data_IF_271699100671
#
_entry.id   IF_271699100671
#
_cell.length_a   1.000
_cell.length_b   1.000
_cell.length_c   1.000
_cell.angle_alpha   90.00
_cell.angle_beta   90.00
_cell.angle_gamma   90.00
#
_symmetry.space_group_name_H-M   'P 1'
#
loop_
_entity.id
_entity.type
_entity.pdbx_description
1 polymer ?
#
# COMPACT_ATOMS: atom_id res chain seq x y z
N UNK A 1 21.54 16.85 11.76
CA UNK A 1 20.35 16.40 12.46
C UNK A 1 19.27 15.98 11.77
N UNK A 2 18.75 16.90 11.29
CA UNK A 2 17.12 16.29 10.46
C UNK A 2 17.03 15.41 9.38
N UNK A 3 18.51 14.70 9.20
CA UNK A 3 18.53 13.83 8.27
C UNK A 3 18.47 12.54 8.68
N UNK A 4 18.38 12.17 10.28
CA UNK A 4 18.52 11.19 10.93
C UNK A 4 16.67 10.75 11.23
N UNK A 5 16.27 12.48 11.37
CA UNK A 5 14.72 11.84 11.42
C UNK A 5 13.85 11.46 10.40
N UNK A 6 14.41 12.04 9.43
CA UNK A 6 13.58 11.80 8.12
C UNK A 6 13.76 10.25 7.92
N UNK A 7 15.50 9.57 7.87
CA UNK A 7 15.39 8.15 7.67
C UNK A 7 14.46 7.08 8.87
N UNK A 8 14.37 8.01 9.99
CA UNK A 8 13.47 6.85 10.91
C UNK A 8 11.90 6.72 10.61
N UNK A 9 11.65 7.88 10.01
CA UNK A 9 10.24 7.92 9.48
C UNK A 9 9.52 7.46 8.12
N UNK A 10 10.78 7.05 7.51
CA UNK A 10 10.95 6.23 5.96
C UNK A 10 9.85 4.94 5.95
N UNK A 11 10.00 3.99 7.24
CA UNK A 11 9.12 3.26 6.97
C UNK A 11 7.87 3.67 6.72
N UNK A 12 7.42 4.07 8.19
CA UNK A 12 6.24 5.00 8.33
C UNK A 12 5.66 5.83 6.80
N UNK A 13 6.28 6.84 6.21
CA UNK A 13 5.81 7.26 5.39
C UNK A 13 5.90 6.24 3.80
N UNK A 14 6.70 5.15 4.15
CA UNK A 14 5.99 3.62 3.00
C UNK A 14 4.62 3.56 3.54
N UNK A 15 4.36 2.99 4.14
CA UNK A 15 3.17 2.55 4.58
C UNK A 15 1.98 3.51 4.52
N UNK A 16 2.34 4.75 4.70
CA UNK A 16 1.07 5.59 5.03
C UNK A 16 0.93 6.06 3.15
N UNK A 17 1.98 6.14 2.37
CA UNK A 17 2.50 6.33 1.25
C UNK A 17 0.98 5.23 0.37
N UNK A 18 1.48 3.80 0.81
CA UNK A 18 0.40 2.77 0.44
C UNK A 18 -1.05 3.28 0.95
N UNK A 19 -1.13 3.57 1.86
CA UNK A 19 -2.75 4.00 2.41
C UNK A 19 -3.48 4.58 1.59
N UNK A 20 -3.05 5.89 1.37
CA UNK A 20 -3.20 6.87 0.36
C UNK A 20 -3.72 6.33 -1.33
N UNK A 21 -2.54 5.43 -1.52
CA UNK A 21 -2.63 4.67 -3.23
C UNK A 21 -3.72 3.79 -2.66
N UNK A 22 -4.19 2.32 -1.76
CA UNK A 22 -5.50 2.49 -1.35
C UNK A 22 -6.50 2.96 -1.70
N UNK A 23 -6.69 4.21 -0.85
CA UNK A 23 -7.99 4.75 -1.07
C UNK A 23 -7.85 5.57 -2.13
N UNK A 24 -7.54 5.92 -2.75
CA UNK A 24 -7.76 6.28 -4.64
C UNK A 24 -7.78 4.95 -5.27
N UNK A 25 -7.69 3.85 -4.75
CA UNK A 25 -7.98 2.79 -5.96
C UNK A 25 -9.38 2.32 -5.32
N UNK A 26 -9.37 2.50 -3.70
CA UNK A 26 -11.43 1.68 -3.67
C UNK A 26 -12.00 3.20 -4.06
N UNK A 27 -11.59 4.14 -3.95
CA UNK A 27 -12.99 5.64 -4.57
C UNK A 27 -12.89 5.44 -6.21
N UNK A 28 -11.76 4.93 -7.06
CA UNK A 28 -12.07 4.26 -8.41
C UNK A 28 -12.84 3.30 -8.52
N UNK A 29 -13.12 2.54 -7.79
CA UNK A 29 -13.60 1.39 -7.90
C UNK A 29 -15.40 1.18 -7.76
N UNK A 30 -15.02 1.95 -6.87
CA UNK A 30 -16.55 2.79 -6.06
C UNK A 30 -16.99 3.43 -7.20
N UNK A 31 -16.34 4.50 -8.15
CA UNK A 31 -17.11 5.37 -9.12
C UNK A 31 -17.42 4.43 -10.34
N UNK A 32 -16.42 3.54 -10.95
CA UNK A 32 -16.61 2.64 -11.65
C UNK A 32 -17.76 1.97 -11.31
N UNK A 33 -18.13 1.19 -10.53
CA UNK A 33 -19.02 0.91 -10.40
C UNK A 33 -20.39 1.23 -10.79
N UNK A 34 -20.57 2.47 -10.29
CA UNK A 34 -21.91 3.18 -10.71
C UNK A 34 -21.90 3.52 -12.32
N UNK A 35 -20.75 3.25 -13.47
CA UNK A 35 -20.85 3.40 -14.25
C UNK A 35 -21.88 2.15 -15.49
N UNK A 36 -22.74 2.69 -16.31
CA UNK A 36 -23.05 1.05 -17.13
C UNK A 36 -21.89 1.30 -17.92
N UNK A 37 -20.78 0.54 -18.19
CA UNK A 37 -19.79 0.39 -19.15
C UNK A 37 -19.95 -1.49 -19.56
N UNK A 38 -19.52 -1.32 -20.55
CA UNK A 38 -18.98 -3.00 -21.02
C UNK A 38 -18.30 -3.78 -20.36
N UNK A 39 -18.19 -5.15 -19.83
CA UNK A 39 -17.46 -6.00 -19.12
C UNK A 39 -16.12 -6.07 -19.30
N UNK A 40 -15.24 -5.55 -20.75
CA UNK A 40 -14.51 -5.82 -21.77
C UNK A 40 -13.47 -4.01 -21.11
N UNK A 41 -14.50 -3.14 -21.23
CA UNK A 41 -14.14 -1.65 -20.89
C UNK A 41 -13.79 -1.83 -19.58
N UNK A 42 -13.93 -2.17 -18.57
CA UNK A 42 -14.07 -2.37 -17.41
C UNK A 42 -12.45 -2.93 -16.59
N UNK A 43 -12.23 -4.24 -17.69
CA UNK A 43 -11.11 -4.97 -17.12
C UNK A 43 -10.05 -3.60 -17.09
N UNK A 44 -9.82 -3.39 -18.21
CA UNK A 44 -8.48 -2.44 -18.11
C UNK A 44 -8.11 -1.79 -17.16
N UNK A 45 -9.01 -0.72 -16.71
CA UNK A 45 -8.96 0.10 -15.66
C UNK A 45 -8.88 -0.59 -14.59
N UNK A 46 -9.61 -1.70 -14.27
CA UNK A 46 -9.21 -2.41 -12.84
C UNK A 46 -7.76 -3.15 -12.78
N UNK A 47 -7.12 -3.57 -14.22
CA UNK A 47 -6.02 -4.40 -13.91
C UNK A 47 -5.12 -3.08 -13.56
N UNK A 48 -5.10 -2.14 -13.99
CA UNK A 48 -4.07 -1.13 -14.04
C UNK A 48 -4.08 -0.76 -12.79
N UNK A 49 -5.18 -0.42 -11.94
CA UNK A 49 -5.40 -0.20 -10.60
C UNK A 49 -4.79 -1.43 -9.81
N UNK A 50 -4.80 -2.38 -9.79
CA UNK A 50 -4.39 -3.30 -9.21
C UNK A 50 -3.12 -3.75 -9.44
N UNK A 51 -2.74 -3.55 -10.47
CA UNK A 51 -0.97 -3.21 -11.08
C UNK A 51 -0.43 -2.23 -10.26
N UNK A 52 -0.64 -1.13 -10.17
CA UNK A 52 -0.24 0.07 -9.23
C UNK A 52 -0.31 -0.17 -7.78
N UNK A 53 -1.44 -0.66 -7.42
CA UNK A 53 -1.58 -1.02 -5.91
C UNK A 53 -0.54 -2.65 -5.70
N UNK A 54 -0.28 -3.51 -6.26
CA UNK A 54 0.86 -4.15 -6.47
C UNK A 54 2.07 -3.48 -6.41
N UNK A 55 2.73 -3.30 -6.86
CA UNK A 55 3.68 -2.16 -7.44
C UNK A 55 3.87 -1.13 -5.78
N UNK A 56 3.10 -0.44 -5.71
CA UNK A 56 2.92 0.75 -4.32
C UNK A 56 2.80 -0.32 -3.10
N UNK A 57 2.68 -1.75 -3.15
CA UNK A 57 2.65 -2.61 -1.79
C UNK A 57 3.98 -3.24 -1.63
N UNK A 58 4.82 -3.28 -2.86
CA UNK A 58 5.92 -3.49 -2.91
C UNK A 58 6.98 -3.00 -2.61
N UNK A 59 6.49 -1.63 -3.06
CA UNK A 59 7.43 -0.58 -2.87
C UNK A 59 7.81 0.10 -1.39
N UNK A 60 6.21 -0.09 -0.69
CA UNK A 60 6.11 0.20 0.73
C UNK A 60 6.90 -0.72 1.50
N UNK A 61 6.48 -2.28 1.40
CA UNK A 61 7.11 -3.17 2.17
C UNK A 61 9.01 -3.44 1.69
N UNK A 62 9.26 -2.99 0.69
CA UNK A 62 10.94 -2.59 0.40
C UNK A 62 11.22 -1.85 1.13
N UNK A 63 11.08 -0.08 1.06
CA UNK A 63 11.21 0.52 1.85
C UNK A 63 11.10 0.52 3.62
N UNK A 64 9.93 -0.63 4.24
CA UNK A 64 10.10 -0.83 5.45
C UNK A 64 11.11 -1.44 5.26
N UNK A 65 11.52 -2.65 5.09
CA UNK A 65 12.39 -3.85 5.47
C UNK A 65 13.94 -3.20 5.66
N UNK A 66 13.94 -2.27 3.97
CA UNK A 66 15.42 -1.73 3.81
C UNK A 66 15.71 -0.54 5.11
N UNK A 67 14.92 0.21 5.70
CA UNK A 67 15.04 1.57 6.14
C UNK A 67 14.83 1.16 7.64
N UNK A 68 14.14 0.35 7.88
CA UNK A 68 13.92 -0.51 9.68
C UNK A 68 14.98 -0.24 10.36
N UNK A 69 15.71 -1.27 10.12
CA UNK A 69 17.35 -1.46 10.95
C UNK A 69 18.18 -0.67 10.14
N UNK A 70 18.19 0.39 9.88
CA UNK A 70 18.85 1.64 9.97
C UNK A 70 18.24 2.85 10.93
N UNK A 71 17.22 2.84 11.15
CA UNK A 71 16.64 3.72 12.24
C UNK A 71 17.10 3.96 13.46
N UNK A 72 17.13 4.71 14.21
CA UNK A 72 17.37 5.16 15.90
C UNK A 72 17.62 3.73 16.34
N UNK A 73 18.03 3.20 17.34
CA UNK A 73 17.69 1.97 18.07
C UNK A 73 16.43 1.85 18.80
N UNK A 74 15.97 3.25 19.12
CA UNK A 74 15.02 2.84 19.85
C UNK A 74 13.49 3.06 18.52
N UNK A 75 13.80 3.43 17.35
CA UNK A 75 12.89 3.35 16.41
C UNK A 75 12.87 1.86 15.71
N UNK A 76 14.25 0.90 15.90
CA UNK A 76 14.43 -0.04 15.08
C UNK A 76 13.69 -1.39 15.37
N UNK A 77 13.87 -0.99 17.05
CA UNK A 77 13.06 -1.56 18.40
C UNK A 77 11.25 -2.14 17.75
N UNK A 78 11.16 -0.72 17.74
CA UNK A 78 9.67 -0.58 17.49
C UNK A 78 9.16 -1.28 16.32
N UNK A 79 9.77 -0.56 14.70
CA UNK A 79 9.90 -1.48 13.77
C UNK A 79 10.03 -3.09 13.48
N UNK A 80 10.47 -3.37 14.06
CA UNK A 80 10.89 -4.60 13.82
C UNK A 80 9.51 -5.33 14.93
N UNK A 81 9.21 -4.95 15.97
CA UNK A 81 7.76 -5.24 17.05
C UNK A 81 6.63 -5.63 15.84
N UNK A 82 6.83 -4.36 15.03
CA UNK A 82 5.52 -4.38 14.34
C UNK A 82 5.60 -4.42 12.24
N UNK A 83 7.00 -5.75 12.41
CA UNK A 83 7.27 -5.48 11.21
C UNK A 83 6.38 -6.37 10.45
N UNK A 84 5.82 -7.66 11.09
CA UNK A 84 5.05 -8.72 10.11
C UNK A 84 3.50 -8.23 10.65
N UNK A 85 2.76 -7.29 11.62
CA UNK A 85 1.68 -6.58 11.43
C UNK A 85 2.06 -5.53 10.04
N UNK A 86 2.79 -4.81 10.16
CA UNK A 86 2.72 -4.03 8.91
C UNK A 86 2.58 -4.46 7.55
N UNK A 87 3.29 -5.82 7.56
CA UNK A 87 3.48 -6.56 6.14
C UNK A 87 2.16 -6.97 5.56
N UNK A 88 1.80 -7.64 6.79
CA UNK A 88 0.30 -8.37 6.71
C UNK A 88 -0.72 -7.16 6.24
N UNK A 89 -0.80 -6.30 7.08
CA UNK A 89 -1.79 -4.75 6.77
C UNK A 89 -1.73 -4.39 5.18
N UNK A 90 -0.38 -4.46 4.56
CA UNK A 90 -0.14 -4.12 3.35
C UNK A 90 -1.02 -5.17 2.48
N UNK A 91 -0.69 -6.42 2.40
CA UNK A 91 -1.10 -8.12 1.94
C UNK A 91 -2.64 -7.92 2.35
N UNK A 92 -3.33 -7.99 3.34
CA UNK A 92 -4.58 -7.41 3.52
C UNK A 92 -5.49 -6.63 2.95
N UNK A 93 -4.63 -5.11 2.59
CA UNK A 93 -5.37 -4.35 1.89
C UNK A 93 -5.43 -4.68 0.63
N UNK A 94 -4.13 -5.35 -0.26
CA UNK A 94 -4.18 -5.32 -1.48
C UNK A 94 -5.41 -6.53 -1.68
N UNK A 95 -5.53 -7.69 -1.20
CA UNK A 95 -6.61 -8.50 -1.11
C UNK A 95 -7.92 -8.13 -1.36
N UNK A 96 -8.07 -7.30 0.00
CA UNK A 96 -9.64 -6.30 0.01
C UNK A 96 -9.89 -5.62 -1.55
N UNK A 97 -8.77 -4.89 -1.95
CA UNK A 97 -8.87 -4.54 -3.26
C UNK A 97 -9.08 -5.48 -4.15
N UNK A 98 -8.74 -6.54 -4.25
CA UNK A 98 -8.83 -7.67 -5.08
C UNK A 98 -10.05 -8.43 -5.40
N UNK A 99 -10.69 -8.49 -3.68
CA UNK A 99 -12.02 -9.09 -3.63
C UNK A 99 -12.94 -7.91 -4.08
N UNK A 100 -12.79 -6.93 -3.77
CA UNK A 100 -13.37 -5.85 -4.15
C UNK A 100 -13.64 -5.64 -6.06
N UNK A 101 -13.04 -5.83 -6.28
CA UNK A 101 -12.90 -5.85 -7.73
C UNK A 101 -13.46 -6.89 -8.44
N UNK A 102 -13.78 -8.19 -7.78
CA UNK A 102 -13.95 -9.31 -8.43
C UNK A 102 -15.36 -9.88 -7.78
N UNK A 103 -16.32 -8.58 -6.41
CA UNK A 103 -17.13 -8.83 -6.22
C UNK A 103 -18.37 -7.68 -7.02
N UNK A 104 -17.72 -7.21 -8.20
CA UNK A 104 -18.54 -5.92 -8.82
C UNK A 104 -18.82 -6.53 -10.25
#
# INVERSE_FOLDING_TARGET
MNYLLIIDMLPTYGLLFYLLVSICIFVEFHGLRRRPSGRVQLCFPVVMSLMVSALSAVFAALVYVITAPSSQPDMADFYASYQAVSLGGLTVLFLLQVIYALLR
#
